data_IF_911128297714
#
_entry.id   IF_911128297714
#
_cell.length_a   1.000
_cell.length_b   1.000
_cell.length_c   1.000
_cell.angle_alpha   90.00
_cell.angle_beta   90.00
_cell.angle_gamma   90.00
#
_symmetry.space_group_name_H-M   'P 1'
#
loop_
_entity.id
_entity.type
_entity.pdbx_description
1 polymer ?
#
# COMPACT_ATOMS: atom_id res chain seq x y z
N UNK A 1 -6.19 0.19 21.99
CA UNK A 1 -4.68 0.59 20.99
C UNK A 1 -5.72 2.30 19.91
N UNK A 2 -5.38 3.55 20.03
CA UNK A 2 -6.24 4.47 19.91
C UNK A 2 -6.51 4.08 18.30
N UNK A 3 -7.45 4.01 17.75
CA UNK A 3 -8.50 4.29 16.63
C UNK A 3 -8.09 5.82 16.16
N UNK A 4 -7.11 5.29 14.65
CA UNK A 4 -6.47 6.76 14.23
C UNK A 4 -7.71 7.02 13.25
N UNK A 5 -7.77 8.54 13.02
CA UNK A 5 -8.92 9.45 12.66
C UNK A 5 -8.65 9.83 11.04
N UNK A 6 -7.34 9.68 11.04
CA UNK A 6 -6.96 9.32 9.26
C UNK A 6 -7.32 8.17 8.64
N UNK A 7 -6.81 8.29 7.22
CA UNK A 7 -7.42 7.16 6.34
C UNK A 7 -5.46 6.83 6.08
N UNK A 8 -5.58 5.38 5.71
CA UNK A 8 -4.46 5.07 4.91
C UNK A 8 -5.31 4.85 3.26
N UNK A 9 -4.27 4.32 2.00
CA UNK A 9 -5.03 4.45 0.89
C UNK A 9 -3.50 4.08 0.27
N UNK A 10 -3.90 1.91 0.13
CA UNK A 10 -2.53 1.44 -0.48
C UNK A 10 -2.92 1.25 -1.66
N UNK A 11 -1.94 1.37 -2.70
CA UNK A 11 -1.99 1.10 -4.08
C UNK A 11 -1.12 0.05 -4.46
N UNK A 12 -1.49 -0.75 -5.52
CA UNK A 12 -0.77 -1.87 -6.31
C UNK A 12 -0.02 -1.68 -6.96
N UNK A 13 0.08 0.05 -7.77
CA UNK A 13 1.32 0.11 -8.54
C UNK A 13 0.51 0.61 -10.12
N UNK A 14 1.20 0.86 -10.83
CA UNK A 14 0.28 1.47 -12.10
C UNK A 14 -0.67 2.05 -12.23
N UNK A 15 -0.97 2.56 -11.02
CA UNK A 15 -2.33 2.82 -11.39
C UNK A 15 -2.61 4.14 -12.48
N UNK A 16 -3.67 4.42 -12.96
CA UNK A 16 -4.29 5.02 -13.96
C UNK A 16 -3.85 6.14 -13.51
N UNK A 17 -2.85 6.82 -14.79
CA UNK A 17 -2.47 8.54 -14.68
C UNK A 17 -2.75 9.13 -16.31
N UNK A 18 -3.14 8.19 -17.13
CA UNK A 18 -3.45 8.35 -18.44
C UNK A 18 -5.05 9.18 -18.22
N UNK A 19 -6.01 8.32 -17.96
CA UNK A 19 -7.21 8.69 -17.66
C UNK A 19 -8.13 8.18 -19.30
N UNK A 20 -8.57 9.24 -19.39
CA UNK A 20 -9.52 8.52 -20.76
C UNK A 20 -8.31 8.15 -21.62
N UNK A 21 -9.08 6.88 -22.97
CA UNK A 21 -8.56 5.99 -23.76
C UNK A 21 -6.93 5.25 -23.61
N UNK A 22 -6.83 4.95 -22.12
CA UNK A 22 -6.21 4.04 -21.29
C UNK A 22 -6.30 3.13 -21.97
N UNK A 23 -5.68 1.84 -21.76
CA UNK A 23 -5.28 0.69 -22.46
C UNK A 23 -6.47 -0.21 -21.60
N UNK A 24 -6.61 0.23 -20.14
CA UNK A 24 -7.34 0.02 -19.28
C UNK A 24 -8.53 0.20 -19.67
N UNK A 25 -9.23 1.04 -19.70
CA UNK A 25 -10.51 1.27 -20.37
C UNK A 25 -10.94 0.41 -21.27
N UNK A 26 -10.25 -0.01 -22.38
CA UNK A 26 -10.56 -0.53 -23.87
C UNK A 26 -10.87 -2.07 -23.31
N UNK A 27 -9.94 -2.76 -22.13
CA UNK A 27 -10.38 -3.97 -21.65
C UNK A 27 -10.69 -4.42 -20.32
N UNK A 28 -11.69 -3.27 -19.58
CA UNK A 28 -11.83 -3.47 -18.34
C UNK A 28 -13.33 -2.43 -18.26
N UNK A 29 -14.66 -2.94 -17.85
CA UNK A 29 -15.68 -2.33 -18.22
C UNK A 29 -15.67 -1.71 -16.89
N UNK A 30 -15.16 -1.73 -15.47
CA UNK A 30 -15.23 -1.59 -14.42
C UNK A 30 -14.27 -0.60 -14.44
N UNK A 31 -13.67 -0.05 -15.07
CA UNK A 31 -12.33 1.23 -15.78
C UNK A 31 -13.12 2.57 -14.90
N UNK A 32 -12.86 3.15 -14.21
CA UNK A 32 -13.48 4.68 -13.77
C UNK A 32 -12.08 5.40 -13.87
N UNK A 33 -11.80 6.41 -14.95
CA UNK A 33 -10.69 6.72 -15.05
C UNK A 33 -10.09 7.66 -14.20
N UNK A 34 -9.07 7.96 -13.78
CA UNK A 34 -8.04 8.43 -12.65
C UNK A 34 -8.44 7.89 -11.04
N UNK A 35 -9.73 7.23 -10.64
CA UNK A 35 -10.36 6.59 -9.59
C UNK A 35 -8.99 6.92 -8.29
N UNK A 36 -8.30 5.96 -8.33
CA UNK A 36 -7.88 5.81 -7.20
C UNK A 36 -6.73 7.19 -6.99
N UNK A 37 -6.99 8.02 -8.14
CA UNK A 37 -5.92 9.31 -7.61
C UNK A 37 -6.49 10.32 -7.52
N UNK A 38 -8.03 10.39 -7.62
CA UNK A 38 -8.89 11.05 -7.31
C UNK A 38 -9.50 10.95 -5.97
N UNK A 39 -9.22 10.10 -4.86
CA UNK A 39 -9.26 9.71 -3.83
C UNK A 39 -7.87 10.26 -2.37
N UNK A 40 -6.75 10.87 -3.51
CA UNK A 40 -5.73 11.08 -2.67
C UNK A 40 -6.13 12.02 -1.04
N UNK A 41 -7.26 13.34 -1.78
CA UNK A 41 -7.94 13.92 -0.86
C UNK A 41 -8.73 14.58 -1.21
N UNK A 42 -9.91 14.70 -0.05
CA UNK A 42 -11.23 15.43 -0.09
C UNK A 42 -11.62 16.42 -0.67
N UNK A 43 -10.46 17.31 -0.43
CA UNK A 43 -10.69 18.73 -1.14
C UNK A 43 -9.62 18.86 -1.92
N UNK A 44 -10.19 19.58 -3.36
CA UNK A 44 -8.89 19.87 -4.43
C UNK A 44 -7.79 20.47 -4.04
N UNK A 45 -8.22 21.38 -3.27
CA UNK A 45 -7.36 22.27 -2.31
C UNK A 45 -6.74 22.15 -1.52
N UNK A 46 -6.62 21.32 -0.72
CA UNK A 46 -6.24 20.49 -0.17
C UNK A 46 -4.86 20.36 -0.56
N UNK A 47 -3.70 20.38 1.04
CA UNK A 47 -2.27 20.38 0.52
C UNK A 47 -2.21 19.06 0.35
N UNK A 48 -1.41 18.40 -0.85
CA UNK A 48 -1.30 17.29 -1.01
C UNK A 48 0.86 17.32 -1.02
N UNK A 49 1.26 16.12 -0.57
CA UNK A 49 2.46 16.26 -0.49
C UNK A 49 3.33 14.74 -1.07
N UNK A 50 3.91 14.66 -2.29
CA UNK A 50 4.48 13.26 -2.50
C UNK A 50 5.31 13.35 -2.56
N UNK A 51 6.10 12.25 -1.95
CA UNK A 51 7.59 11.61 -0.99
C UNK A 51 7.89 11.03 -2.02
N UNK A 52 8.89 11.53 -2.98
CA UNK A 52 9.60 10.66 -3.95
C UNK A 52 10.88 10.12 -4.15
N UNK A 53 11.32 9.94 -2.53
CA UNK A 53 12.49 9.27 -2.74
C UNK A 53 12.61 7.71 -2.56
N UNK A 54 11.74 6.82 -2.96
CA UNK A 54 12.27 5.58 -3.36
C UNK A 54 12.01 5.86 -4.92
N UNK A 55 12.05 6.98 -5.69
CA UNK A 55 11.82 7.04 -7.10
C UNK A 55 13.54 7.02 -7.61
N UNK A 56 13.42 5.64 -9.13
CA UNK A 56 14.86 5.98 -9.44
C UNK A 56 15.04 7.26 -10.56
N UNK A 57 14.10 7.53 -10.91
CA UNK A 57 13.50 8.67 -11.80
C UNK A 57 12.86 9.93 -11.28
N UNK A 58 13.88 10.15 -10.95
CA UNK A 58 13.13 11.56 -9.88
C UNK A 58 12.83 12.71 -10.30
N UNK A 59 12.95 13.30 -11.71
CA UNK A 59 12.32 14.28 -12.90
C UNK A 59 11.09 13.74 -13.43
N UNK A 60 11.22 12.50 -13.55
CA UNK A 60 9.57 11.85 -14.54
C UNK A 60 8.14 11.72 -14.01
N UNK A 61 8.68 11.30 -12.39
CA UNK A 61 7.66 11.05 -11.31
C UNK A 61 6.80 12.77 -11.37
N UNK A 62 7.74 13.63 -10.97
CA UNK A 62 7.09 14.40 -10.61
C UNK A 62 6.00 15.18 -11.99
N UNK A 63 7.29 14.95 -13.14
CA UNK A 63 6.34 15.54 -14.31
C UNK A 63 5.01 15.05 -14.26
N UNK A 64 4.64 13.71 -14.44
CA UNK A 64 3.95 12.58 -14.32
C UNK A 64 2.37 12.97 -13.80
N UNK A 65 3.11 12.86 -12.07
CA UNK A 65 2.06 13.30 -11.57
C UNK A 65 1.35 14.46 -11.55
N UNK A 66 1.86 15.32 -11.90
CA UNK A 66 1.85 16.90 -11.76
C UNK A 66 0.72 17.13 -12.87
N UNK A 67 1.43 16.91 -13.83
CA UNK A 67 -0.16 17.04 -15.18
C UNK A 67 -1.05 16.22 -15.02
N UNK A 68 -1.37 14.26 -14.40
CA UNK A 68 -2.40 13.68 -14.05
C UNK A 68 -3.31 14.49 -12.70
N UNK A 69 -2.67 15.19 -11.82
CA UNK A 69 -2.86 15.77 -10.56
C UNK A 69 -3.97 16.65 -11.19
N UNK A 70 -3.31 17.69 -11.69
CA UNK A 70 -3.51 19.10 -12.69
C UNK A 70 -5.12 18.62 -13.42
N UNK A 71 -4.87 17.74 -14.34
CA UNK A 71 -6.17 17.34 -15.27
C UNK A 71 -7.50 16.92 -13.74
N UNK A 72 -6.76 16.27 -13.10
CA UNK A 72 -8.01 15.53 -11.91
C UNK A 72 -8.91 17.03 -11.06
N UNK A 73 -8.18 18.21 -11.23
CA UNK A 73 -8.25 19.62 -10.68
C UNK A 73 -7.48 20.12 -9.61
N UNK A 74 -6.64 18.97 -8.44
CA UNK A 74 -5.97 18.95 -7.57
C UNK A 74 -4.99 20.70 -7.92
N UNK A 75 -5.28 21.51 -6.72
CA UNK A 75 -4.47 23.04 -7.30
C UNK A 75 -3.13 23.20 -5.85
N UNK A 76 -3.05 22.05 -5.26
CA UNK A 76 -2.78 22.44 -4.11
C UNK A 76 -1.34 21.36 -3.72
N UNK A 77 -0.61 20.60 -4.27
CA UNK A 77 0.06 19.93 -4.42
C UNK A 77 1.47 20.22 -4.79
N UNK A 78 2.43 19.43 -4.31
CA UNK A 78 4.23 19.29 -4.48
C UNK A 78 4.95 18.09 -4.38
N UNK A 79 6.43 18.05 -4.07
CA UNK A 79 7.06 16.79 -4.55
C UNK A 79 8.18 17.23 -3.34
N UNK A 80 8.42 16.31 -2.17
CA UNK A 80 9.31 16.16 -1.60
C UNK A 80 10.52 14.75 -1.72
N UNK A 81 11.83 15.30 -1.71
CA UNK A 81 12.41 14.51 -1.52
C UNK A 81 12.74 14.55 -0.51
N UNK A 82 13.16 13.80 0.97
CA UNK A 82 13.30 13.13 1.58
C UNK A 82 15.16 12.73 2.23
N UNK A 83 15.89 12.54 1.12
CA UNK A 83 16.92 11.94 1.29
C UNK A 83 17.92 12.84 2.71
N UNK A 84 19.05 11.69 3.31
CA UNK A 84 19.16 11.87 4.91
C UNK A 84 20.06 12.77 5.19
N UNK A 85 20.09 13.85 3.83
CA UNK A 85 20.72 15.04 4.38
C UNK A 85 19.74 16.20 5.01
N UNK A 86 18.15 15.31 4.70
CA UNK A 86 17.47 16.85 4.46
C UNK A 86 16.36 16.70 5.66
N UNK A 87 16.38 15.71 7.02
CA UNK A 87 15.91 15.17 7.88
C UNK A 87 15.43 15.94 8.90
N UNK A 88 16.36 17.97 9.12
CA UNK A 88 15.92 18.29 10.22
C UNK A 88 14.97 19.70 9.44
N UNK A 89 15.65 19.65 8.08
CA UNK A 89 14.90 21.05 8.34
C UNK A 89 13.51 21.73 8.46
N UNK A 90 13.36 22.99 8.68
CA UNK A 90 11.91 23.73 9.25
C UNK A 90 11.48 23.67 7.73
N UNK A 91 12.08 23.59 6.67
CA UNK A 91 11.24 23.31 5.46
C UNK A 91 10.56 22.49 5.78
N UNK A 92 10.91 20.71 4.99
CA UNK A 92 9.87 19.43 5.56
C UNK A 92 8.69 19.70 6.42
N UNK A 93 9.62 19.87 7.57
CA UNK A 93 8.13 20.44 9.12
C UNK A 93 7.19 20.92 8.69
N UNK A 94 7.11 22.54 8.05
CA UNK A 94 6.07 22.95 7.62
C UNK A 94 5.28 22.26 6.66
N UNK A 95 5.69 21.89 5.76
CA UNK A 95 5.08 21.47 4.75
C UNK A 95 4.38 20.03 5.14
N UNK A 96 5.37 18.80 5.80
CA UNK A 96 4.20 17.99 5.97
C UNK A 96 3.29 18.24 6.92
N UNK A 97 3.50 19.34 8.32
CA UNK A 97 2.43 19.72 8.98
C UNK A 97 1.27 20.26 7.79
N UNK A 98 1.04 21.79 7.22
CA UNK A 98 0.14 21.59 6.17
C UNK A 98 -0.15 20.78 5.18
N UNK A 99 0.09 19.47 5.16
CA UNK A 99 -0.44 18.33 4.36
C UNK A 99 -1.48 17.74 5.05
N UNK A 100 -2.68 17.72 3.97
CA UNK A 100 -3.50 16.60 4.29
C UNK A 100 -3.51 15.22 3.72
N UNK A 101 -2.39 15.21 2.67
CA UNK A 101 -2.30 13.71 2.56
C UNK A 101 -1.07 13.97 2.40
N UNK A 102 -0.07 12.63 2.66
CA UNK A 102 1.06 12.52 2.67
C UNK A 102 0.87 11.34 1.26
N UNK A 103 1.85 11.20 0.21
CA UNK A 103 1.73 10.17 -0.89
C UNK A 103 2.79 9.82 -0.99
N UNK A 104 3.44 8.45 -1.07
CA UNK A 104 4.58 7.92 -1.09
C UNK A 104 4.92 7.24 -2.62
N UNK A 105 5.36 7.54 -2.88
CA UNK A 105 5.30 6.92 -4.76
C UNK A 105 6.28 5.68 -4.79
N UNK A 106 6.34 4.94 -5.80
CA UNK A 106 6.87 3.83 -6.13
C UNK A 106 8.39 4.13 -6.37
N UNK A 107 9.18 2.98 -6.65
CA UNK A 107 10.45 2.72 -6.84
C UNK A 107 10.67 1.80 -5.72
N UNK A 108 11.96 2.21 -5.21
CA UNK A 108 12.89 1.17 -4.45
C UNK A 108 11.97 1.37 -3.02
N UNK A 109 11.72 -0.08 -2.16
CA UNK A 109 11.18 -0.15 -0.64
C UNK A 109 12.24 0.36 -0.12
N UNK A 110 13.52 -0.24 -0.50
CA UNK A 110 14.77 -0.30 0.91
C UNK A 110 15.46 1.13 1.10
N UNK A 111 15.47 2.27 -0.26
CA UNK A 111 15.63 3.31 0.10
C UNK A 111 14.71 4.20 0.41
N UNK A 112 13.08 3.94 0.72
CA UNK A 112 12.15 5.22 1.06
C UNK A 112 11.57 4.38 2.58
N UNK A 113 12.29 3.38 2.95
CA UNK A 113 12.25 2.14 4.22
C UNK A 113 13.11 2.87 5.41
N UNK A 114 14.50 3.08 5.11
CA UNK A 114 15.01 3.47 5.68
C UNK A 114 15.13 4.62 6.20
N UNK A 115 14.65 5.82 5.13
CA UNK A 115 14.66 7.27 5.48
C UNK A 115 13.77 7.79 5.98
N UNK A 116 12.48 6.80 5.90
CA UNK A 116 11.26 7.67 6.93
C UNK A 116 11.48 7.05 8.46
N UNK A 117 11.91 5.54 8.79
CA UNK A 117 11.52 4.99 10.07
C UNK A 117 11.86 5.64 10.93
N UNK A 118 13.24 6.32 10.48
CA UNK A 118 14.07 6.62 12.15
C UNK A 118 13.65 8.10 12.15
N UNK A 119 12.83 8.85 11.15
CA UNK A 119 12.82 10.21 10.63
C UNK A 119 11.72 11.24 11.98
N UNK A 120 12.22 12.40 11.98
CA UNK A 120 11.12 13.31 12.88
C UNK A 120 10.10 13.42 12.39
N UNK A 121 10.33 12.95 11.01
CA UNK A 121 9.01 13.16 9.55
C UNK A 121 7.82 12.13 9.97
N UNK A 122 8.21 10.60 10.42
CA UNK A 122 7.87 9.43 10.90
C UNK A 122 6.50 9.80 12.31
N UNK A 123 6.93 10.64 13.25
CA UNK A 123 6.44 10.99 14.15
C UNK A 123 5.53 11.95 13.93
N UNK A 124 5.54 13.01 13.13
CA UNK A 124 4.72 13.83 12.59
C UNK A 124 3.32 13.19 11.86
N UNK A 125 4.17 12.60 11.07
CA UNK A 125 2.69 11.83 10.08
C UNK A 125 2.14 11.12 11.18
N UNK A 126 2.80 10.12 11.79
CA UNK A 126 1.67 9.42 12.38
C UNK A 126 1.11 10.31 13.82
N UNK A 127 1.50 11.34 14.39
CA UNK A 127 0.55 12.09 15.36
C UNK A 127 -0.61 12.43 13.90
N UNK A 128 -0.42 13.41 12.53
CA UNK A 128 -1.68 13.61 11.98
C UNK A 128 -2.48 11.92 12.03
N UNK A 129 -2.35 10.93 11.24
CA UNK A 129 -2.79 10.22 11.40
C UNK A 129 -3.84 9.57 12.38
N UNK A 130 -2.68 9.52 13.72
CA UNK A 130 -3.52 9.50 15.01
C UNK A 130 -4.49 10.35 15.18
N UNK A 131 -4.61 12.07 14.92
CA UNK A 131 -5.45 13.24 15.46
C UNK A 131 -6.29 13.54 14.28
N UNK A 132 -5.86 13.84 12.82
CA UNK A 132 -6.84 14.75 12.08
C UNK A 132 -7.48 13.64 11.38
N UNK A 133 -9.03 14.65 11.17
CA UNK A 133 -9.78 13.75 10.39
C UNK A 133 -9.49 14.64 9.07
N UNK A 134 -10.38 13.47 7.83
CA UNK A 134 -9.64 13.89 6.76
C UNK A 134 -7.83 14.05 5.96
N UNK A 135 -7.62 13.05 7.14
CA UNK A 135 -5.87 13.24 6.50
C UNK A 135 -5.46 12.03 6.15
N UNK A 136 -4.79 11.88 5.16
CA UNK A 136 -4.23 10.87 4.09
C UNK A 136 -2.98 9.98 4.09
N UNK A 137 -2.80 9.18 4.69
CA UNK A 137 -1.40 8.15 4.25
C UNK A 137 -1.93 7.38 2.76
N UNK A 138 -1.26 8.10 1.73
CA UNK A 138 -1.19 7.32 0.64
C UNK A 138 0.03 6.60 0.23
N UNK A 139 0.14 5.37 -0.57
CA UNK A 139 1.51 4.79 -1.24
C UNK A 139 0.89 3.58 -2.29
N UNK A 140 2.21 3.74 -3.34
CA UNK A 140 1.71 3.50 -4.07
C UNK A 140 3.27 2.29 -4.75
N UNK A 141 2.85 1.28 -4.85
CA UNK A 141 3.74 -0.06 -5.29
C UNK A 141 4.81 -0.05 -4.23
N UNK A 142 6.14 0.11 -4.06
CA UNK A 142 7.37 0.09 -2.78
C UNK A 142 6.81 0.98 -1.58
N UNK A 143 6.02 2.10 -2.02
CA UNK A 143 5.25 3.15 -1.06
C UNK A 143 4.13 2.93 -0.21
N UNK A 144 3.33 1.72 -1.15
CA UNK A 144 2.48 0.41 -0.15
C UNK A 144 3.08 -0.23 0.84
N UNK A 145 4.37 -0.82 0.35
CA UNK A 145 4.67 -1.87 1.19
C UNK A 145 5.41 -1.37 2.28
N UNK A 146 5.74 -0.21 2.38
CA UNK A 146 6.23 0.47 3.66
C UNK A 146 5.14 0.89 4.70
N UNK A 147 4.17 0.69 4.51
CA UNK A 147 3.01 1.16 5.52
C UNK A 147 2.46 0.18 6.15
N UNK A 148 2.91 -0.95 6.47
CA UNK A 148 2.23 -1.91 7.37
C UNK A 148 3.40 -1.92 8.25
N UNK A 149 3.11 -2.72 9.57
CA UNK A 149 4.00 -3.34 10.77
C UNK A 149 4.76 -3.80 10.09
N UNK A 150 4.99 -4.50 8.86
CA UNK A 150 6.01 -5.60 8.36
C UNK A 150 5.86 -5.19 6.90
N UNK A 151 7.08 -5.55 6.09
CA UNK A 151 7.62 -5.16 5.23
C UNK A 151 8.55 -6.41 4.34
N UNK A 152 8.51 -6.79 3.14
CA UNK A 152 9.02 -7.83 2.45
C UNK A 152 10.23 -7.57 1.75
N UNK A 153 11.41 -6.78 2.13
CA UNK A 153 12.53 -6.25 1.56
C UNK A 153 13.06 -7.32 0.45
N UNK A 154 13.42 -8.41 0.16
CA UNK A 154 13.96 -9.07 -0.76
C UNK A 154 13.08 -10.62 -0.82
N UNK A 155 12.97 -10.90 -1.80
CA UNK A 155 12.41 -12.70 -2.37
C UNK A 155 13.25 -12.98 -3.68
N UNK A 156 13.42 -13.97 -3.10
CA UNK A 156 14.63 -15.10 -4.44
C UNK A 156 13.22 -15.47 -5.29
N UNK A 157 14.42 -15.05 -6.58
CA UNK A 157 12.62 -15.96 -7.79
C UNK A 157 11.40 -15.34 -7.64
N UNK A 158 11.30 -14.50 -7.05
CA UNK A 158 9.88 -13.93 -7.22
C UNK A 158 8.77 -14.90 -6.12
N UNK A 159 8.41 -16.48 -6.34
CA UNK A 159 8.43 -17.20 -5.48
C UNK A 159 8.48 -17.48 -4.54
N UNK A 160 9.47 -17.06 -3.85
CA UNK A 160 10.31 -17.76 -2.40
C UNK A 160 9.55 -18.62 -1.48
N UNK A 161 9.69 -19.96 -1.81
CA UNK A 161 9.27 -20.80 -1.27
C UNK A 161 10.15 -21.77 -0.75
N UNK A 162 11.26 -21.55 -0.05
CA UNK A 162 12.84 -22.14 0.10
C UNK A 162 12.71 -21.26 1.90
N UNK A 163 13.23 -22.40 2.48
CA UNK A 163 13.63 -21.44 3.89
C UNK A 163 14.71 -20.50 3.54
N UNK A 164 14.73 -19.57 4.02
CA UNK A 164 16.02 -18.56 4.11
C UNK A 164 15.62 -17.49 2.17
N UNK A 165 13.88 -17.26 1.75
CA UNK A 165 14.14 -17.17 0.53
C UNK A 165 13.85 -15.86 0.69
N UNK A 166 13.22 -15.59 2.05
CA UNK A 166 12.47 -14.06 1.84
C UNK A 166 13.16 -13.26 3.27
N UNK A 167 13.26 -12.31 3.00
CA UNK A 167 13.72 -11.03 4.28
C UNK A 167 12.38 -10.27 4.70
N UNK A 168 11.89 -10.06 5.86
CA UNK A 168 11.02 -9.51 6.22
C UNK A 168 11.88 -8.41 7.58
N UNK A 169 10.98 -7.16 6.68
CA UNK A 169 11.40 -6.58 8.28
C UNK A 169 10.06 -5.41 8.73
N UNK A 170 10.86 -4.86 9.88
CA UNK A 170 9.67 -3.85 10.20
C UNK A 170 8.92 -3.05 9.43
N UNK A 171 8.12 -2.40 9.08
CA UNK A 171 7.64 -1.32 8.44
C UNK A 171 7.81 -0.13 9.65
N UNK A 172 6.60 1.13 8.55
CA UNK A 172 6.23 2.25 9.29
C UNK A 172 5.24 1.80 10.20
N UNK A 173 4.47 0.76 10.45
CA UNK A 173 3.90 0.77 10.71
C UNK A 173 2.26 1.27 11.21
N UNK A 174 1.76 2.26 10.32
CA UNK A 174 0.27 2.83 10.05
C UNK A 174 -0.78 1.74 10.04
N UNK A 175 -0.29 0.62 9.18
CA UNK A 175 -0.64 -0.55 9.91
C UNK A 175 -0.41 -1.54 10.34
N UNK A 176 -1.29 -1.91 11.15
CA UNK A 176 -1.59 -2.95 12.21
C UNK A 176 -1.48 -4.50 11.87
N UNK A 177 -1.33 -5.44 12.10
CA UNK A 177 -0.84 -6.69 11.91
C UNK A 177 -1.46 -7.24 10.36
N UNK A 178 -0.32 -6.29 9.30
CA UNK A 178 -0.40 -6.40 7.88
C UNK A 178 0.50 -6.64 7.45
N UNK A 179 0.82 -7.30 6.18
CA UNK A 179 2.10 -7.19 5.04
C UNK A 179 1.62 -7.07 4.21
N UNK A 180 1.82 -6.12 3.17
CA UNK A 180 1.52 -5.46 1.83
C UNK A 180 2.44 -5.86 0.56
N UNK A 181 1.77 -6.40 -0.35
CA UNK A 181 2.57 -6.80 -1.55
C UNK A 181 1.63 -5.94 -2.59
N UNK A 182 2.80 -5.73 -3.55
CA UNK A 182 2.32 -4.76 -4.74
C UNK A 182 2.44 -5.67 -6.08
N UNK A 183 2.12 -5.16 -7.11
CA UNK A 183 2.15 -5.61 -8.64
C UNK A 183 1.79 -7.03 -8.81
N UNK A 184 0.81 -7.75 -7.59
CA UNK A 184 0.89 -8.56 -7.22
C UNK A 184 0.78 -9.88 -8.36
N UNK A 185 -0.60 -9.93 -9.21
CA UNK A 185 -1.26 -10.71 -9.84
C UNK A 185 0.51 -10.71 -11.23
N UNK A 186 0.45 -10.03 -11.66
CA UNK A 186 1.38 -9.52 -12.51
C UNK A 186 2.95 -9.86 -12.78
N UNK A 187 3.13 -9.85 -11.37
CA UNK A 187 4.29 -10.44 -10.72
C UNK A 187 4.85 -12.09 -9.96
N UNK A 188 3.54 -12.66 -10.19
CA UNK A 188 3.19 -14.19 -9.72
C UNK A 188 3.31 -14.07 -8.51
N UNK A 189 2.90 -12.75 -7.48
CA UNK A 189 4.01 -12.90 -5.97
C UNK A 189 3.38 -13.29 -4.88
N UNK A 190 2.32 -14.48 -5.56
CA UNK A 190 1.08 -15.28 -4.39
C UNK A 190 2.03 -15.84 -3.78
N UNK A 191 3.09 -16.89 -4.26
CA UNK A 191 4.41 -17.76 -3.31
C UNK A 191 4.70 -16.68 -1.92
N UNK A 192 5.49 -16.05 -2.22
CA UNK A 192 6.48 -14.63 -1.24
C UNK A 192 5.86 -14.66 -0.28
N UNK A 193 3.91 -13.75 -0.94
CA UNK A 193 3.46 -13.07 0.24
C UNK A 193 2.53 -14.34 1.17
N UNK A 194 2.62 -15.72 0.77
CA UNK A 194 2.00 -16.91 1.27
C UNK A 194 3.07 -16.85 2.05
N UNK A 195 4.04 -16.86 1.87
CA UNK A 195 5.38 -17.39 2.61
C UNK A 195 6.00 -16.15 4.13
N UNK A 196 5.19 -15.17 3.74
CA UNK A 196 5.81 -14.03 4.78
C UNK A 196 4.38 -13.92 5.87
N UNK A 197 3.22 -14.57 4.99
CA UNK A 197 2.42 -14.99 6.10
C UNK A 197 2.34 -15.85 6.91
N UNK A 198 3.22 -17.45 6.54
CA UNK A 198 3.28 -18.17 6.59
C UNK A 198 4.28 -18.16 8.25
N UNK A 199 5.40 -17.08 8.22
CA UNK A 199 6.07 -17.03 8.95
C UNK A 199 5.45 -15.69 10.22
N UNK A 200 4.21 -15.34 10.04
CA UNK A 200 3.24 -14.17 10.79
C UNK A 200 1.98 -14.62 10.97
N UNK A 201 1.86 -15.39 11.03
CA UNK A 201 0.34 -16.47 10.81
C UNK A 201 -1.16 -15.14 11.47
N UNK A 202 -0.38 -14.52 12.20
CA UNK A 202 -1.08 -13.24 13.20
C UNK A 202 -1.26 -12.45 12.26
N UNK A 203 -0.56 -11.97 10.73
CA UNK A 203 -0.76 -11.16 10.01
C UNK A 203 -2.00 -11.35 8.90
N UNK A 204 -2.40 -10.67 8.28
CA UNK A 204 -3.44 -10.06 7.01
C UNK A 204 -2.12 -10.05 6.29
N UNK A 205 -1.77 -10.51 4.69
CA UNK A 205 -1.18 -10.68 3.77
C UNK A 205 -2.23 -10.18 2.71
N UNK A 206 -2.00 -8.98 1.92
CA UNK A 206 -2.45 -8.19 1.32
C UNK A 206 -1.76 -7.97 -0.17
N UNK A 207 -2.34 -8.61 -1.13
CA UNK A 207 -1.79 -8.58 -2.40
C UNK A 207 -2.51 -7.69 -3.29
N UNK A 208 -2.26 -6.78 -3.59
CA UNK A 208 -2.47 -5.47 -4.53
C UNK A 208 -1.90 -5.85 -5.94
N UNK A 209 -3.14 -5.79 -6.99
CA UNK A 209 -2.66 -6.10 -8.27
C UNK A 209 -2.92 -4.29 -8.67
N UNK A 210 -2.09 -4.42 -10.21
CA UNK A 210 -2.17 -3.34 -10.57
C UNK A 210 -3.36 -2.76 -10.94
N UNK A 211 -3.46 -0.94 -10.96
CA UNK A 211 -4.72 -0.28 -10.77
C UNK A 211 -5.48 -0.96 -9.82
N UNK A 212 -5.36 -1.10 -8.49
CA UNK A 212 -5.72 -1.79 -7.68
C UNK A 212 -5.70 -0.93 -6.33
N UNK A 213 -6.25 -0.75 -5.62
CA UNK A 213 -6.01 0.02 -3.80
C UNK A 213 -6.94 -0.50 -2.94
N UNK A 214 -6.68 -0.73 -1.64
CA UNK A 214 -7.73 -0.34 -0.41
C UNK A 214 -7.60 0.75 0.33
N UNK A 215 -8.75 1.12 0.59
CA UNK A 215 -9.37 2.78 1.52
C UNK A 215 -9.24 2.29 2.81
N UNK A 216 -8.76 2.51 3.50
CA UNK A 216 -8.50 1.58 5.37
C UNK A 216 -8.75 2.89 6.09
N UNK A 217 -10.13 2.35 6.56
CA UNK A 217 -10.68 3.64 7.62
C UNK A 217 -10.44 3.22 8.85
N UNK A 218 -10.37 3.85 10.17
CA UNK A 218 -10.27 3.13 11.68
C UNK A 218 -8.63 2.26 11.87
N UNK A 219 -7.98 2.29 11.41
CA UNK A 219 -7.42 1.36 10.49
C UNK A 219 -7.69 -0.48 10.53
N UNK A 220 -8.72 -0.35 10.46
CA UNK A 220 -9.20 -1.93 10.34
C UNK A 220 -10.20 -1.76 8.98
N UNK A 221 -11.24 -0.95 8.74
CA UNK A 221 -12.20 -1.30 7.60
C UNK A 221 -11.52 -0.86 6.32
N UNK A 222 -11.61 -2.29 5.64
CA UNK A 222 -11.09 -2.04 3.93
C UNK A 222 -12.16 -1.71 2.74
N UNK A 223 -11.91 -1.02 1.69
CA UNK A 223 -12.48 -0.92 0.97
C UNK A 223 -11.71 -1.20 -0.49
N UNK A 224 -12.06 -2.03 -0.95
CA UNK A 224 -11.44 -1.92 -2.60
C UNK A 224 -11.63 -1.31 -3.60
N UNK A 225 -10.67 -1.00 -4.15
CA UNK A 225 -11.23 0.94 -5.11
C UNK A 225 -9.96 0.25 -6.35
N UNK A 226 -10.34 0.28 -7.95
CA UNK A 226 -9.61 0.24 -9.13
C UNK A 226 -10.40 -0.58 -9.71
N UNK A 227 -9.45 -0.86 -10.83
CA UNK A 227 -10.05 -2.24 -12.19
C UNK A 227 -9.49 -3.32 -11.64
N UNK A 228 -8.49 -3.12 -10.81
CA UNK A 228 -7.50 -4.34 -10.29
C UNK A 228 -8.13 -5.38 -9.04
N UNK A 229 -7.49 -6.25 -9.21
CA UNK A 229 -7.91 -7.12 -7.54
C UNK A 229 -7.20 -7.24 -6.72
N UNK A 230 -8.09 -7.16 -5.48
CA UNK A 230 -6.46 -7.09 -3.96
C UNK A 230 -7.54 -8.53 -3.83
N UNK A 231 -5.81 -9.06 -3.08
CA UNK A 231 -5.87 -10.62 -2.39
C UNK A 231 -5.62 -10.72 -1.08
N UNK A 232 -6.17 -11.03 0.03
CA UNK A 232 -6.35 -10.96 1.17
C UNK A 232 -6.10 -12.61 1.72
N UNK A 233 -4.66 -12.59 2.21
CA UNK A 233 -4.33 -14.11 2.65
C UNK A 233 -4.28 -13.99 4.19
N UNK A 234 -4.74 -15.09 4.98
CA UNK A 234 -4.51 -15.14 6.21
C UNK A 234 -4.06 -16.81 6.57
N UNK A 235 -3.18 -16.76 7.18
CA UNK A 235 -1.90 -18.00 7.98
C UNK A 235 -2.77 -18.48 9.77
N UNK A 236 -3.80 -17.68 10.66
CA UNK A 236 -4.68 -17.87 11.53
C UNK A 236 -4.57 -19.73 11.55
N UNK A 237 -5.46 -20.17 10.27
CA UNK A 237 -5.67 -21.16 10.57
C UNK A 237 -5.11 -22.58 10.23
N UNK A 238 -3.80 -22.20 9.86
CA UNK A 238 -2.54 -23.04 9.39
C UNK A 238 -2.97 -24.12 10.52
N UNK A 239 -2.62 -25.41 10.02
CA UNK A 239 -2.83 -26.61 11.17
C UNK A 239 -1.60 -27.02 11.07
N UNK A 240 -0.88 -27.32 9.91
CA UNK A 240 0.41 -27.97 9.46
C UNK A 240 1.20 -27.13 8.53
N UNK A 241 2.40 -26.69 9.14
CA UNK A 241 3.87 -26.14 8.45
C UNK A 241 5.12 -26.78 8.85
N UNK A 242 5.92 -26.90 7.90
CA UNK A 242 7.21 -27.07 8.77
C UNK A 242 8.06 -25.66 8.87
N UNK A 243 7.48 -24.32 8.22
CA UNK A 243 8.32 -23.32 8.86
C UNK A 243 8.75 -23.01 9.76
N UNK A 244 8.71 -23.18 11.30
CA UNK A 244 9.25 -23.43 12.34
C UNK A 244 11.07 -24.27 12.19
N UNK A 245 10.66 -25.09 11.37
CA UNK A 245 12.02 -26.65 11.53
C UNK A 245 12.54 -26.99 10.39
N UNK A 246 12.08 -26.04 9.06
CA UNK A 246 12.87 -26.67 7.93
C UNK A 246 14.06 -25.86 8.28
N UNK A 247 14.92 -26.75 7.51
CA UNK A 247 16.42 -26.32 7.17
C UNK A 247 16.67 -25.46 6.05
N UNK A 248 17.56 -24.68 6.37
CA UNK A 248 18.07 -24.10 4.82
C UNK A 248 17.62 -24.51 3.36
N UNK A 249 17.49 -23.59 2.74
CA UNK A 249 16.71 -23.97 1.02
C UNK A 249 15.85 -25.24 0.92
N UNK A 250 15.21 -25.66 2.28
CA UNK A 250 14.14 -26.73 1.94
C UNK A 250 12.66 -25.72 1.84
N UNK A 251 11.71 -26.60 1.20
CA UNK A 251 10.85 -26.56 0.78
C UNK A 251 9.45 -25.84 1.88
N UNK A 252 8.95 -24.94 2.00
CA UNK A 252 8.05 -24.99 3.03
C UNK A 252 6.43 -25.40 2.64
N UNK A 253 5.68 -25.91 3.26
CA UNK A 253 4.44 -26.15 3.11
C UNK A 253 3.34 -25.60 4.39
N UNK A 254 2.52 -25.05 3.80
CA UNK A 254 1.24 -24.72 4.50
C UNK A 254 -0.05 -25.94 4.28
N UNK A 255 -0.52 -25.93 5.52
CA UNK A 255 -2.37 -26.33 5.47
C UNK A 255 -3.39 -25.65 5.54
N UNK A 256 -4.50 -25.40 4.98
CA UNK A 256 -5.33 -24.04 5.20
C UNK A 256 -5.18 -23.24 5.73
N UNK A 257 -4.02 -22.46 4.53
CA UNK A 257 -4.30 -20.54 4.07
C UNK A 257 -5.65 -20.58 3.37
N UNK A 258 -6.04 -19.66 4.12
CA UNK A 258 -7.40 -18.56 3.75
C UNK A 258 -7.11 -17.57 2.44
N UNK A 259 -7.95 -18.03 1.70
CA UNK A 259 -7.76 -16.24 0.90
C UNK A 259 -9.30 -15.92 0.83
N UNK A 260 -9.05 -14.56 0.36
CA UNK A 260 -10.29 -13.74 -0.39
C UNK A 260 -9.48 -13.35 -1.06
N UNK A 261 -10.64 -12.76 -2.57
CA UNK A 261 -10.35 -11.84 -3.58
C UNK A 261 -11.54 -10.70 -3.44
N UNK A 262 -10.94 -9.77 -3.79
CA UNK A 262 -11.63 -8.61 -3.61
C UNK A 262 -11.62 -7.66 -5.05
N UNK A 263 -13.20 -7.42 -5.86
CA UNK A 263 -12.81 -6.52 -6.16
C UNK A 263 -13.65 -5.34 -6.14
N UNK A 264 -13.54 -4.40 -7.09
CA UNK A 264 -13.99 -3.20 -7.14
C UNK A 264 -15.29 -3.02 -5.82
N UNK A 265 -15.36 -2.14 -4.71
CA UNK A 265 -16.63 -1.72 -3.76
C UNK A 265 -16.73 -2.84 -3.27
N UNK A 266 -15.85 -4.26 -3.26
CA UNK A 266 -16.45 -5.03 -2.10
C UNK A 266 -15.65 -4.70 -0.89
N UNK A 267 -15.61 -5.07 0.44
CA UNK A 267 -15.22 -4.31 1.55
C UNK A 267 -15.09 -5.82 2.95
N UNK A 268 -13.88 -5.25 3.30
CA UNK A 268 -13.23 -6.01 4.35
C UNK A 268 -12.80 -5.94 5.84
N UNK A 269 -13.25 -6.40 6.67
CA UNK A 269 -12.92 -5.76 8.26
C UNK A 269 -11.64 -6.51 8.81
N UNK A 270 -10.56 -6.35 8.49
CA UNK A 270 -9.21 -6.73 9.04
C UNK A 270 -9.38 -7.37 10.45
N UNK A 271 -10.55 -6.82 11.50
CA UNK A 271 -10.25 -7.27 12.91
C UNK A 271 -11.85 -8.05 12.91
N UNK A 272 -12.80 -8.46 12.68
CA UNK A 272 -13.23 -9.33 12.55
C UNK A 272 -13.54 -10.00 11.89
N UNK A 273 -12.46 -10.17 10.59
CA UNK A 273 -12.34 -10.92 9.40
C UNK A 273 -13.75 -11.18 8.66
N UNK A 274 -14.56 -9.91 7.71
CA UNK A 274 -15.57 -9.89 7.73
C UNK A 274 -15.25 -10.18 5.74
N UNK A 275 -15.56 -10.36 5.40
CA UNK A 275 -15.54 -10.20 3.39
C UNK A 275 -16.73 -9.86 3.40
N UNK A 276 -17.46 -8.71 2.91
CA UNK A 276 -19.06 -8.49 1.91
C UNK A 276 -18.50 -7.99 0.15
N UNK A 277 -19.27 -8.93 -0.09
CA UNK A 277 -19.24 -8.87 -1.32
C UNK A 277 -19.82 -7.00 -1.89
N UNK A 278 -20.06 -6.73 -3.56
CA UNK A 278 -20.69 -5.99 -3.39
C UNK A 278 -22.33 -6.75 -3.62
N UNK A 279 -23.28 -6.11 -3.58
CA UNK A 279 -25.15 -6.36 -3.39
C UNK A 279 -25.10 -6.28 -4.95
N UNK A 280 -25.47 -7.17 -5.19
CA UNK A 280 -26.31 -6.88 -6.97
C UNK A 280 -27.38 -6.28 -7.10
N UNK A 281 -27.30 -4.95 -7.15
CA UNK A 281 -28.33 -3.76 -7.60
C UNK A 281 -29.32 -4.91 -8.60
N UNK A 282 -30.41 -5.90 -7.73
CA UNK A 282 -31.29 -6.47 -8.89
C UNK A 282 -32.07 -5.64 -9.47
N UNK A 283 -31.76 -5.99 -11.06
CA UNK A 283 -32.33 -5.27 -11.93
C UNK A 283 -33.84 -4.60 -11.71
#
# INVERSE_FOLDING_TARGET
>A
MKIPKGRLLIIGGKEDKEGVNSDMEKNNSDFIPNEILKLLAKSKDNRIEIITTASEEPEEVPETYSKTLEEIGYTNFNFLDISDQELHSDHHRKRIKAAKTIFFSGGDQNRIFETLKKSVLHKMIREKFENEEDFTIAGTSAGAMCIPDLVILEADNGEAMLEDDIEIAEGWGFLKNCIVDTHFVHRARFGRLAHAVMLNPNCWGIGLGEDSALIINEGKTAVCIGSGMVWMINGSEIKQTNVDSAEKCSAIYAENLKVHILSNDCTFDLEKNIFTGTEENGN
#
